data_IF_244153834669
#
_entry.id   IF_244153834669
#
_cell.length_a   1.000
_cell.length_b   1.000
_cell.length_c   1.000
_cell.angle_alpha   90.00
_cell.angle_beta   90.00
_cell.angle_gamma   90.00
#
_symmetry.space_group_name_H-M   'P 1'
#
loop_
_entity.id
_entity.type
_entity.pdbx_description
1 polymer ?
#
# COMPACT_ATOMS: atom_id res chain seq x y z
N UNK A 1 -12.01 13.24 -13.54
CA UNK A 1 -11.43 13.12 -12.19
C UNK A 1 -9.88 13.40 -12.47
N UNK A 2 -9.23 13.39 -10.94
CA UNK A 2 -7.81 13.73 -11.04
C UNK A 2 -7.82 12.71 -10.06
N UNK A 3 -6.37 12.12 -10.14
CA UNK A 3 -6.02 11.21 -9.02
C UNK A 3 -4.30 11.05 -9.33
N UNK A 4 -3.89 11.39 -8.38
CA UNK A 4 -1.85 11.06 -7.85
C UNK A 4 -1.32 9.59 -8.17
N UNK A 5 -0.83 9.45 -8.81
CA UNK A 5 0.07 8.43 -9.07
C UNK A 5 1.55 8.30 -8.52
N UNK A 6 2.12 7.13 -7.98
CA UNK A 6 3.54 7.33 -8.06
C UNK A 6 4.01 5.70 -8.83
N UNK A 7 5.34 6.26 -9.54
CA UNK A 7 5.34 5.45 -10.63
C UNK A 7 7.32 5.57 -10.29
N UNK A 8 7.09 4.14 -9.60
CA UNK A 8 8.86 3.45 -9.14
C UNK A 8 9.45 2.43 -10.49
N UNK A 9 10.42 2.50 -10.95
CA UNK A 9 11.62 1.40 -11.28
C UNK A 9 11.96 0.77 -9.74
N UNK A 10 11.94 -0.26 -9.69
CA UNK A 10 12.11 -1.41 -9.11
C UNK A 10 13.61 -2.03 -9.06
N UNK A 11 13.75 -1.72 -10.72
CA UNK A 11 15.29 -2.00 -11.09
C UNK A 11 16.18 -0.72 -11.15
N UNK A 12 15.61 0.20 -10.73
CA UNK A 12 16.34 1.31 -10.81
C UNK A 12 17.80 1.22 -10.10
N UNK A 13 18.65 2.05 -10.18
CA UNK A 13 20.50 1.43 -10.48
C UNK A 13 20.92 1.04 -9.07
N UNK A 14 20.24 -0.02 -8.85
CA UNK A 14 20.79 -1.07 -7.83
C UNK A 14 22.68 -1.31 -8.13
N UNK A 15 23.45 -0.14 -7.66
CA UNK A 15 24.55 -0.68 -7.43
C UNK A 15 24.88 -2.61 -7.22
N UNK A 16 25.42 -2.82 -8.22
CA UNK A 16 25.42 -4.39 -7.86
C UNK A 16 26.80 -4.25 -6.64
N UNK A 17 26.48 -4.44 -5.48
CA UNK A 17 27.02 -5.07 -4.45
C UNK A 17 27.72 -6.31 -4.74
N UNK A 18 28.82 -6.55 -5.69
CA UNK A 18 29.30 -7.55 -5.51
C UNK A 18 30.11 -7.60 -4.52
N UNK A 19 30.99 -8.31 -3.35
CA UNK A 19 32.11 -8.29 -2.86
C UNK A 19 33.09 -8.21 -3.58
N UNK A 20 33.74 -6.85 -4.12
CA UNK A 20 35.34 -7.26 -4.48
C UNK A 20 35.92 -5.99 -3.84
N UNK A 21 37.35 -6.71 -3.64
CA UNK A 21 38.39 -6.01 -2.99
C UNK A 21 38.77 -4.69 -3.12
N UNK A 22 39.54 -4.27 -1.93
CA UNK A 22 39.50 -2.49 -2.42
C UNK A 22 41.16 -2.61 -3.31
N UNK A 23 41.05 -1.62 -4.65
CA UNK A 23 42.38 -1.45 -5.17
C UNK A 23 41.87 0.22 -5.44
N UNK A 24 42.26 1.76 -4.77
CA UNK A 24 42.27 2.70 -5.12
C UNK A 24 42.77 3.10 -6.51
N UNK A 25 42.88 4.50 -6.61
CA UNK A 25 41.96 5.42 -7.32
C UNK A 25 42.49 5.82 -8.90
N UNK A 26 41.80 6.29 -9.35
CA UNK A 26 41.93 6.96 -11.40
C UNK A 26 40.38 8.27 -11.52
N UNK A 27 41.25 9.21 -10.95
CA UNK A 27 40.05 10.81 -11.78
C UNK A 27 38.90 10.33 -12.43
N UNK A 28 37.84 11.47 -12.55
CA UNK A 28 37.56 11.97 -13.28
C UNK A 28 36.14 11.23 -14.34
N UNK A 29 35.11 11.17 -13.24
CA UNK A 29 33.66 11.68 -13.91
C UNK A 29 32.63 12.34 -13.50
N UNK A 30 31.95 13.33 -14.01
CA UNK A 30 31.20 13.87 -13.74
C UNK A 30 30.07 13.16 -12.96
N UNK A 31 29.58 14.16 -11.30
CA UNK A 31 28.68 13.59 -10.53
C UNK A 31 27.00 13.16 -11.78
N UNK A 32 26.91 12.05 -11.75
CA UNK A 32 25.83 11.74 -12.46
C UNK A 32 24.95 11.67 -10.78
N UNK A 33 24.45 12.96 -10.89
CA UNK A 33 22.94 13.27 -9.97
C UNK A 33 21.93 12.13 -10.49
N UNK A 34 22.28 11.50 -8.88
CA UNK A 34 21.18 10.10 -8.89
C UNK A 34 19.55 10.49 -9.55
N UNK A 35 19.16 10.57 -10.46
CA UNK A 35 17.72 10.63 -10.38
C UNK A 35 17.35 9.82 -9.43
N UNK A 36 15.87 10.44 -8.98
CA UNK A 36 15.44 9.05 -8.17
C UNK A 36 14.48 8.13 -9.09
N UNK A 37 14.93 6.64 -8.45
CA UNK A 37 13.97 5.54 -8.92
C UNK A 37 12.10 5.60 -9.26
N UNK A 38 11.74 6.92 -8.56
CA UNK A 38 10.28 6.98 -7.94
C UNK A 38 9.63 8.69 -8.77
N UNK A 39 8.81 8.53 -9.54
CA UNK A 39 8.33 10.13 -9.90
C UNK A 39 6.77 10.18 -9.22
N UNK A 40 6.08 10.93 -8.70
CA UNK A 40 5.14 11.18 -8.22
C UNK A 40 4.51 12.20 -9.73
N UNK A 41 3.08 11.42 -10.43
CA UNK A 41 2.61 11.78 -11.43
C UNK A 41 1.42 12.35 -11.13
N UNK A 42 0.71 13.46 -11.79
CA UNK A 42 -0.80 13.93 -11.53
C UNK A 42 -1.26 13.36 -12.72
N UNK A 43 -2.62 12.28 -12.75
CA UNK A 43 -3.22 12.21 -13.65
C UNK A 43 -4.17 12.86 -14.18
N UNK A 44 -4.94 13.50 -15.03
CA UNK A 44 -6.44 14.50 -15.02
C UNK A 44 -7.05 13.25 -16.55
N UNK A 45 -8.26 12.42 -15.87
CA UNK A 45 -8.69 11.51 -17.36
C UNK A 45 -10.24 11.83 -16.60
N UNK A 46 -11.27 11.08 -17.95
CA UNK A 46 -12.20 10.97 -17.72
C UNK A 46 -12.84 9.64 -16.39
N UNK A 47 -13.33 9.57 -15.71
CA UNK A 47 -13.77 8.52 -14.94
C UNK A 47 -14.12 7.58 -15.61
N UNK A 48 -13.18 6.29 -15.31
CA UNK A 48 -12.91 4.59 -15.96
C UNK A 48 -12.55 4.83 -17.19
N UNK A 49 -11.13 5.72 -17.38
CA UNK A 49 -9.96 6.00 -18.30
C UNK A 49 -9.52 4.04 -17.94
N UNK A 50 -8.92 3.71 -19.44
CA UNK A 50 -8.46 2.50 -18.62
C UNK A 50 -6.91 2.65 -19.03
N UNK A 51 -6.24 2.23 -18.22
CA UNK A 51 -4.60 2.53 -18.04
C UNK A 51 -4.12 2.87 -19.46
N UNK A 52 -4.07 1.74 -20.29
CA UNK A 52 -3.64 1.46 -21.44
C UNK A 52 -3.31 3.00 -21.83
N UNK A 53 -4.45 4.25 -21.75
CA UNK A 53 -4.46 5.28 -22.58
C UNK A 53 -3.07 6.16 -21.54
N UNK A 54 -2.63 5.66 -20.50
CA UNK A 54 -1.90 6.67 -19.83
C UNK A 54 -0.05 6.23 -19.57
N UNK A 55 -0.50 4.57 -20.20
CA UNK A 55 1.33 3.53 -19.93
C UNK A 55 2.03 4.22 -20.20
N UNK A 56 1.95 4.48 -21.48
CA UNK A 56 3.39 5.12 -22.23
C UNK A 56 3.78 6.57 -21.42
N UNK A 57 2.85 7.23 -21.30
CA UNK A 57 2.93 8.38 -20.30
C UNK A 57 3.82 8.65 -18.97
N UNK A 58 3.39 7.16 -18.69
CA UNK A 58 3.56 6.83 -16.84
C UNK A 58 5.31 6.32 -17.28
N UNK A 59 5.14 5.15 -18.34
CA UNK A 59 6.74 4.71 -18.84
C UNK A 59 7.65 6.08 -18.96
N UNK A 60 7.29 6.81 -20.00
CA UNK A 60 8.16 8.17 -20.28
C UNK A 60 8.11 8.79 -18.97
N UNK A 61 8.48 9.21 -17.84
CA UNK A 61 8.35 9.91 -16.50
C UNK A 61 9.66 9.36 -15.76
N UNK A 62 10.07 7.68 -16.27
CA UNK A 62 11.27 7.56 -15.55
C UNK A 62 12.25 7.21 -16.58
N UNK A 63 13.46 7.68 -16.11
CA UNK A 63 15.17 7.34 -16.52
C UNK A 63 14.64 6.20 -16.97
N UNK A 64 14.90 5.20 -17.83
CA UNK A 64 15.35 3.95 -17.73
C UNK A 64 15.66 3.16 -19.32
N UNK A 65 16.87 3.07 -19.53
CA UNK A 65 17.12 2.00 -20.54
C UNK A 65 16.71 0.91 -20.90
N UNK A 66 15.53 0.60 -21.50
CA UNK A 66 15.31 -0.66 -22.26
C UNK A 66 14.18 -1.58 -21.59
N UNK A 67 13.01 -0.88 -21.42
CA UNK A 67 11.72 -2.38 -22.07
C UNK A 67 11.74 -2.07 -23.32
N UNK A 68 12.72 -2.88 -23.87
CA UNK A 68 13.40 -2.92 -25.41
C UNK A 68 11.57 -3.18 -26.36
N UNK A 69 11.57 -2.16 -26.98
CA UNK A 69 10.29 -2.20 -28.15
C UNK A 69 9.11 -2.60 -27.85
N UNK A 70 8.74 -3.19 -26.37
CA UNK A 70 8.03 -4.06 -26.06
C UNK A 70 7.19 -3.82 -25.30
N UNK A 71 5.53 -4.37 -25.24
CA UNK A 71 4.58 -3.79 -23.90
C UNK A 71 4.86 -3.12 -22.89
N UNK A 72 4.68 -1.89 -22.21
CA UNK A 72 5.03 -1.45 -20.84
C UNK A 72 3.98 -2.27 -20.07
N UNK A 73 5.32 -3.01 -19.28
CA UNK A 73 4.10 -4.20 -18.09
C UNK A 73 4.27 -3.18 -16.94
N UNK A 74 2.80 -3.00 -16.25
CA UNK A 74 2.94 -2.36 -15.07
C UNK A 74 2.80 -2.83 -14.01
N UNK A 75 2.62 -2.85 -12.53
CA UNK A 75 2.24 -3.85 -11.76
C UNK A 75 2.13 -2.78 -10.43
N UNK A 76 1.43 -2.94 -9.43
CA UNK A 76 0.81 -2.60 -8.13
C UNK A 76 1.09 -3.40 -7.54
N UNK A 77 1.99 -3.29 -6.59
CA UNK A 77 2.99 -4.12 -5.54
C UNK A 77 3.55 -5.43 -6.70
N UNK A 78 2.99 -6.48 -6.36
CA UNK A 78 3.41 -7.85 -6.91
C UNK A 78 1.94 -8.08 -7.68
N UNK A 79 1.26 -7.45 -7.59
CA UNK A 79 -0.03 -7.60 -8.83
C UNK A 79 0.47 -7.20 -10.40
N UNK A 80 0.83 -7.96 -11.54
CA UNK A 80 0.17 -7.03 -12.95
C UNK A 80 -0.75 -6.92 -13.35
N UNK A 81 -0.52 -5.82 -13.84
CA UNK A 81 -1.78 -5.10 -14.57
C UNK A 81 -1.94 -5.51 -16.09
N UNK A 82 -3.28 -5.53 -16.04
CA UNK A 82 -3.44 -5.56 -17.46
C UNK A 82 -4.16 -4.43 -18.04
N UNK A 83 -3.50 -3.04 -18.85
CA UNK A 83 -3.56 -2.33 -19.09
C UNK A 83 -5.04 -1.92 -19.76
N UNK A 84 -5.30 -2.88 -20.21
CA UNK A 84 -6.56 -2.79 -21.11
C UNK A 84 -8.03 -3.21 -20.32
N UNK A 85 -7.70 -3.23 -19.24
CA UNK A 85 -8.88 -4.18 -18.29
C UNK A 85 -9.23 -3.27 -17.20
N UNK A 86 -7.81 -2.59 -16.10
CA UNK A 86 -7.73 -1.96 -15.11
C UNK A 86 -8.18 -0.22 -15.49
N UNK A 87 -8.79 0.07 -15.21
CA UNK A 87 -8.86 1.46 -15.05
C UNK A 87 -9.11 2.05 -13.68
N UNK A 88 -8.75 3.65 -14.28
CA UNK A 88 -7.87 4.92 -13.20
C UNK A 88 -9.32 5.43 -12.24
N UNK A 89 -9.49 5.07 -11.30
CA UNK A 89 -10.02 5.60 -10.60
C UNK A 89 -11.06 4.23 -9.10
N UNK A 90 -10.58 3.11 -9.98
CA UNK A 90 -11.16 1.72 -9.24
C UNK A 90 -9.57 1.09 -8.69
N UNK A 91 -10.17 0.41 -7.43
CA UNK A 91 -9.03 -0.42 -7.37
C UNK A 91 -8.44 -1.37 -8.24
N UNK A 92 -7.18 -1.18 -8.20
CA UNK A 92 -6.23 -0.88 -7.50
C UNK A 92 -5.45 0.77 -7.97
N UNK A 93 -5.97 0.95 -8.89
CA UNK A 93 -5.62 2.49 -9.81
C UNK A 93 -6.26 3.85 -9.10
N UNK A 94 -6.65 3.71 -7.53
CA UNK A 94 -6.74 4.81 -6.79
C UNK A 94 -6.38 5.98 -6.83
N UNK A 95 -6.66 7.10 -6.26
CA UNK A 95 -5.51 8.43 -5.31
C UNK A 95 -4.59 7.57 -4.52
N UNK A 96 -3.01 8.20 -5.05
CA UNK A 96 -1.96 7.20 -4.04
C UNK A 96 -1.55 6.28 -4.13
N UNK A 97 -1.87 5.79 -5.61
CA UNK A 97 -1.45 4.49 -6.12
C UNK A 97 -0.12 4.34 -6.43
N UNK A 98 0.68 2.98 -6.08
CA UNK A 98 2.03 3.47 -6.30
C UNK A 98 2.01 2.13 -7.40
N UNK A 99 3.11 2.18 -8.78
CA UNK A 99 3.07 1.48 -9.85
C UNK A 99 4.47 1.10 -10.38
N UNK A 100 4.74 -0.11 -10.71
CA UNK A 100 6.37 -0.21 -10.59
C UNK A 100 6.22 -0.62 -12.19
N UNK A 101 7.30 0.04 -12.90
CA UNK A 101 7.54 -0.63 -14.36
C UNK A 101 8.42 -1.71 -14.22
N UNK A 102 8.15 -2.65 -15.03
CA UNK A 102 9.22 -3.58 -16.06
C UNK A 102 9.33 -4.66 -14.97
N UNK A 103 9.16 -4.48 -13.53
CA UNK A 103 9.34 -5.86 -12.62
C UNK A 103 7.94 -5.55 -11.48
N UNK A 104 7.70 -6.58 -10.61
CA UNK A 104 6.68 -6.76 -9.81
C UNK A 104 7.87 -5.64 -8.97
N UNK A 105 7.00 -4.70 -7.86
CA UNK A 105 7.57 -4.13 -6.92
C UNK A 105 7.82 -5.32 -5.61
N UNK A 106 9.05 -4.85 -4.81
CA UNK A 106 9.12 -5.89 -3.81
C UNK A 106 7.53 -5.46 -3.00
N UNK A 107 7.06 -6.60 -2.69
CA UNK A 107 5.63 -6.58 -1.36
C UNK A 107 6.30 -5.82 -0.70
N UNK A 108 5.79 -4.80 -0.17
CA UNK A 108 6.32 -3.88 0.58
C UNK A 108 5.71 -4.82 1.84
N UNK A 109 6.32 -5.12 2.92
CA UNK A 109 6.36 -5.61 3.59
C UNK A 109 5.25 -4.75 4.60
N UNK A 110 5.09 -3.71 4.34
CA UNK A 110 3.77 -2.34 4.88
C UNK A 110 3.26 -2.43 4.16
N UNK A 111 2.65 -3.23 2.68
CA UNK A 111 1.44 -3.45 2.33
C UNK A 111 0.64 -4.55 2.71
N UNK A 112 0.06 -4.31 4.35
CA UNK A 112 0.03 -5.41 4.83
C UNK A 112 -1.68 -5.46 4.22
N UNK A 113 -2.68 -6.26 3.76
CA UNK A 113 -3.55 -5.71 3.29
C UNK A 113 -4.27 -5.10 4.07
N UNK A 114 -4.92 -3.85 4.02
CA UNK A 114 -5.35 -3.02 4.56
C UNK A 114 -5.41 -3.49 6.10
N UNK A 115 -4.96 -3.59 7.05
CA UNK A 115 -5.00 -4.30 8.65
C UNK A 115 -6.30 -4.48 8.20
N UNK A 116 -7.06 -5.35 8.16
CA UNK A 116 -8.81 -5.69 7.94
C UNK A 116 -8.96 -5.70 9.40
N UNK A 117 -9.18 -4.33 10.83
CA UNK A 117 -9.08 -4.15 12.09
C UNK A 117 -10.44 -5.38 12.57
N UNK A 118 -9.63 -6.10 13.64
CA UNK A 118 -10.33 -6.69 14.33
C UNK A 118 -11.55 -6.39 14.21
N UNK A 119 -13.09 -6.98 14.12
CA UNK A 119 -14.39 -6.22 14.68
C UNK A 119 -15.08 -7.27 15.74
N UNK A 120 -15.36 -6.95 16.90
CA UNK A 120 -16.34 -6.98 17.76
C UNK A 120 -17.63 -6.59 17.54
N UNK A 121 -18.52 -7.90 17.23
CA UNK A 121 -19.51 -7.86 16.94
C UNK A 121 -20.64 -8.34 17.99
N UNK A 122 -21.47 -7.46 18.42
CA UNK A 122 -22.65 -7.12 19.91
C UNK A 122 -24.06 -8.62 18.86
N UNK A 123 -24.22 -9.73 19.26
CA UNK A 123 -24.72 -10.74 18.76
C UNK A 123 -25.86 -10.45 19.54
N UNK A 124 -26.18 -10.59 20.77
CA UNK A 124 -27.19 -10.39 21.50
C UNK A 124 -27.84 -9.32 22.81
N UNK A 125 -28.49 -8.71 23.22
CA UNK A 125 -28.65 -7.83 23.78
C UNK A 125 -28.77 -6.63 24.03
N UNK A 126 -29.15 -5.44 24.50
CA UNK A 126 -30.00 -4.40 24.59
C UNK A 126 -28.73 -3.60 23.11
N UNK A 127 -27.63 -3.31 22.98
CA UNK A 127 -26.86 -3.49 22.00
C UNK A 127 -26.69 -4.39 20.75
N UNK A 128 -27.47 -5.51 20.58
CA UNK A 128 -27.10 -6.46 19.22
C UNK A 128 -27.48 -5.24 18.05
N UNK A 129 -26.09 -6.32 17.60
CA UNK A 129 -26.51 -5.18 15.64
C UNK A 129 -25.06 -4.54 16.20
N UNK A 130 -24.60 -4.16 17.17
CA UNK A 130 -23.51 -3.46 16.93
C UNK A 130 -22.25 -3.86 17.18
N UNK A 131 -21.53 -3.09 16.12
CA UNK A 131 -20.02 -3.01 15.11
C UNK A 131 -19.22 -2.60 15.60
N UNK A 132 -18.19 -2.71 16.36
CA UNK A 132 -17.08 -2.36 16.97
C UNK A 132 -15.64 -2.90 16.24
N UNK A 133 -15.19 -1.49 15.71
CA UNK A 133 -13.57 -1.99 15.23
C UNK A 133 -12.53 -1.18 16.06
N UNK A 134 -11.82 -2.77 16.65
CA UNK A 134 -10.69 -3.10 17.05
C UNK A 134 -9.38 -2.55 17.03
N UNK A 135 -8.61 -1.77 17.38
CA UNK A 135 -6.99 -1.39 17.09
C UNK A 135 -6.25 -2.77 17.71
N UNK A 136 -5.36 -2.70 17.29
CA UNK A 136 -3.88 -3.22 17.89
C UNK A 136 -3.67 -3.05 19.25
N UNK A 137 -3.38 -3.98 19.67
CA UNK A 137 -3.51 -3.56 21.31
C UNK A 137 -4.62 -4.26 22.33
N UNK A 138 -4.82 -3.90 23.66
CA UNK A 138 -5.42 -4.31 24.63
C UNK A 138 -6.56 -3.15 24.77
N UNK A 139 -8.00 -3.77 24.90
CA UNK A 139 -9.53 -2.97 24.55
C UNK A 139 -9.90 -3.55 25.57
N UNK A 140 -10.42 -2.49 26.51
CA UNK A 140 -11.39 -3.02 27.42
C UNK A 140 -12.69 -2.84 26.90
N UNK A 141 -13.85 -3.82 27.50
CA UNK A 141 -15.05 -4.39 27.46
C UNK A 141 -15.96 -3.56 28.74
N UNK A 142 -16.65 -2.95 28.70
CA UNK A 142 -17.45 -2.79 29.70
C UNK A 142 -18.99 -1.49 29.67
N UNK A 143 -19.69 -1.89 30.76
CA UNK A 143 -20.51 -0.69 30.78
C UNK A 143 -20.09 0.95 31.35
N UNK A 144 -18.99 0.74 31.42
CA UNK A 144 -18.71 2.30 31.86
C UNK A 144 -17.68 3.33 31.18
N UNK A 145 -18.20 4.62 31.19
CA UNK A 145 -17.31 5.61 29.68
C UNK A 145 -15.77 5.45 29.61
N UNK A 146 -14.92 4.54 30.71
CA UNK A 146 -13.87 4.43 30.95
C UNK A 146 -13.59 2.80 30.26
N UNK A 147 -14.37 2.53 29.50
CA UNK A 147 -14.33 1.34 28.56
C UNK A 147 -13.67 1.98 27.34
N UNK A 148 -12.67 0.89 26.68
CA UNK A 148 -12.18 1.32 25.72
C UNK A 148 -13.18 1.18 24.43
N UNK A 149 -14.72 -0.16 25.09
CA UNK A 149 -15.82 -0.37 24.56
C UNK A 149 -16.56 -0.45 24.88
N UNK A 150 -17.67 0.88 25.63
CA UNK A 150 -18.98 1.25 25.87
C UNK A 150 -20.01 0.00 25.37
N UNK A 151 -20.64 -0.54 26.24
CA UNK A 151 -21.82 -1.39 26.23
C UNK A 151 -23.21 -1.13 27.09
N UNK A 152 -24.35 -0.70 26.64
CA UNK A 152 -25.37 -0.27 27.54
C UNK A 152 -25.93 -1.63 27.86
N UNK A 153 -25.17 -2.48 28.43
CA UNK A 153 -26.25 -3.39 28.57
C UNK A 153 -26.02 -3.67 30.16
N UNK A 154 -27.00 -3.58 31.33
CA UNK A 154 -26.89 -3.39 32.58
C UNK A 154 -26.64 -4.85 33.00
N UNK A 155 -26.14 -6.04 32.46
CA UNK A 155 -25.80 -7.17 33.12
C UNK A 155 -24.52 -7.18 32.78
N UNK A 156 -24.08 -6.16 32.18
CA UNK A 156 -22.36 -6.31 31.95
C UNK A 156 -22.07 -5.28 33.11
N UNK A 157 -20.65 -5.81 33.19
CA UNK A 157 -20.30 -5.19 34.70
C UNK A 157 -18.75 -4.02 34.02
N UNK A 158 -18.99 -2.61 35.17
CA UNK A 158 -18.00 -1.68 34.47
C UNK A 158 -16.89 -1.86 33.75
N UNK A 159 -16.10 -2.80 34.27
CA UNK A 159 -15.40 -3.61 33.46
C UNK A 159 -14.99 -4.83 33.15
N UNK A 160 -15.93 -5.33 32.36
CA UNK A 160 -16.08 -6.91 32.18
C UNK A 160 -14.83 -7.90 31.44
N UNK A 161 -14.60 -7.33 30.81
CA UNK A 161 -13.43 -8.00 29.72
C UNK A 161 -12.75 -7.47 29.14
N UNK A 162 -11.40 -7.97 29.03
CA UNK A 162 -10.14 -7.06 27.85
C UNK A 162 -10.10 -7.90 26.93
N UNK A 163 -9.64 -7.25 25.67
CA UNK A 163 -9.39 -8.25 24.53
C UNK A 163 -7.95 -8.02 24.32
N UNK A 164 -7.16 -8.63 23.92
CA UNK A 164 -5.86 -8.22 23.31
C UNK A 164 -6.03 -8.21 22.05
N UNK A 165 -5.48 -7.91 20.65
CA UNK A 165 -5.45 -8.15 19.52
C UNK A 165 -3.97 -7.88 19.14
N UNK A 166 -3.49 -9.03 18.56
CA UNK A 166 -1.79 -9.29 18.50
C UNK A 166 -1.69 -8.86 17.38
N UNK A 167 -0.67 -8.25 16.88
CA UNK A 167 0.27 -7.77 15.83
C UNK A 167 -0.11 -9.00 14.41
N UNK A 168 -0.14 -10.41 14.59
CA UNK A 168 -0.69 -11.09 13.98
C UNK A 168 -1.65 -11.42 13.85
N UNK A 169 -2.68 -10.92 14.12
CA UNK A 169 -4.15 -10.86 13.79
C UNK A 169 -4.74 -12.16 15.10
N UNK A 170 -4.21 -12.39 16.22
CA UNK A 170 -4.71 -13.00 17.17
C UNK A 170 -5.45 -12.82 18.09
N UNK A 171 -6.38 -12.90 18.23
CA UNK A 171 -7.11 -12.39 19.24
C UNK A 171 -7.34 -13.40 20.83
N UNK A 172 -6.90 -12.64 22.21
CA UNK A 172 -7.25 -13.55 23.40
C UNK A 172 -7.21 -12.70 24.90
#
# INVERSE_FOLDING_TARGET
>A
MQIRLTVVDPLGPHASAAPAAPTAPAAGAAAVESRPARCDVLVTAPAGTALAAVASALAATLPGEGAGSGQVVLYAGAQRLDAQRSTLGEPPLIDGAVLCLGAPGEPDPHAEPADVPAQLHVVAGPDAGGVHLLHGGQIRLGRSADADVALDDPDVSRMHCAVTVGPDARVS
#
